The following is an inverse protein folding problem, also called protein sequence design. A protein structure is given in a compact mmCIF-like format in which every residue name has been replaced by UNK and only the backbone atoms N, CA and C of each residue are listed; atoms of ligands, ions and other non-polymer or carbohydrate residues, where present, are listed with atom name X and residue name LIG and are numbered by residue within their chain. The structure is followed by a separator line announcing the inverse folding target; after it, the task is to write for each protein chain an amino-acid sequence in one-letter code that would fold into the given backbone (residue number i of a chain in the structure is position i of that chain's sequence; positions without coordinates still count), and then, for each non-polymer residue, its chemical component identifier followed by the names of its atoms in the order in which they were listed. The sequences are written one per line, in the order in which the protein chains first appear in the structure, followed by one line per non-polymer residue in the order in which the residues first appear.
data_IF_438131005831
#
_entry.id   IF_438131005831
#
_cell.length_a   1.000
_cell.length_b   1.000
_cell.length_c   1.000
_cell.angle_alpha   90.00
_cell.angle_beta   90.00
_cell.angle_gamma   90.00
#
_symmetry.space_group_name_H-M   'P 1'
#
loop_
_entity.id
_entity.type
_entity.pdbx_description
1 polymer ?
#
# COMPACT_ATOMS: atom_id res chain seq x y z
N UNK A 1 11.91 17.40 16.30
CA UNK A 1 10.42 17.78 16.44
C UNK A 1 9.89 19.01 15.94
N UNK A 2 9.03 19.51 15.09
CA UNK A 2 8.30 20.82 14.71
C UNK A 2 7.22 20.92 16.12
N UNK A 3 7.30 22.22 16.25
CA UNK A 3 5.99 22.55 17.05
C UNK A 3 5.03 23.98 16.25
N UNK A 4 4.10 24.16 16.20
CA UNK A 4 3.66 25.09 15.39
C UNK A 4 2.41 26.25 16.74
N UNK A 5 2.98 27.63 16.81
CA UNK A 5 2.17 28.19 17.54
C UNK A 5 0.96 28.36 16.94
N UNK A 6 -0.53 28.45 17.96
CA UNK A 6 -1.88 29.24 17.35
C UNK A 6 -1.36 30.39 17.10
N UNK A 7 -2.02 30.75 15.84
CA UNK A 7 -2.16 32.12 15.39
C UNK A 7 -3.71 32.90 15.15
N UNK A 8 -4.58 32.05 15.59
CA UNK A 8 -5.64 32.54 15.78
C UNK A 8 -6.92 31.31 15.91
N UNK A 9 -7.82 31.54 17.12
CA UNK A 9 -9.24 30.75 16.78
C UNK A 9 -10.26 31.21 15.79
N UNK A 10 -11.37 30.17 15.19
CA UNK A 10 -12.65 30.35 14.88
C UNK A 10 -13.42 31.53 15.77
N UNK A 11 -14.23 32.29 14.97
CA UNK A 11 -15.15 32.98 15.97
C UNK A 11 -16.17 32.26 17.22
N UNK A 12 -16.05 30.87 16.88
CA UNK A 12 -17.04 30.45 17.95
C UNK A 12 -15.65 28.87 18.67
N UNK A 13 -14.58 29.36 18.89
CA UNK A 13 -13.34 28.69 19.11
C UNK A 13 -13.22 26.98 18.80
N UNK A 14 -13.77 26.73 18.24
CA UNK A 14 -14.29 25.21 17.70
C UNK A 14 -13.07 24.86 16.23
N UNK A 15 -11.96 25.90 15.88
CA UNK A 15 -11.66 25.76 15.35
C UNK A 15 -10.16 26.58 15.66
N UNK A 16 -9.06 26.18 14.76
CA UNK A 16 -7.64 26.53 15.05
C UNK A 16 -6.70 27.21 13.59
N UNK A 17 -6.33 27.95 13.76
CA UNK A 17 -5.18 28.51 12.77
C UNK A 17 -3.73 28.36 13.19
N UNK A 18 -3.14 27.74 12.30
CA UNK A 18 -1.73 27.28 12.56
C UNK A 18 -0.60 27.75 11.23
N UNK A 19 0.25 28.04 11.33
CA UNK A 19 1.13 28.64 10.52
C UNK A 19 2.08 27.50 10.26
N UNK A 20 2.02 26.58 9.16
CA UNK A 20 2.52 25.38 8.58
C UNK A 20 3.98 26.04 7.58
N UNK A 21 3.92 27.10 6.84
CA UNK A 21 4.70 27.71 5.65
C UNK A 21 6.12 26.80 6.23
N UNK A 22 6.51 27.08 7.36
CA UNK A 22 8.07 27.12 7.37
C UNK A 22 8.95 25.59 7.39
N UNK A 23 7.30 24.33 7.99
CA UNK A 23 7.58 23.06 8.18
C UNK A 23 7.55 22.56 6.41
N UNK A 24 6.85 23.21 5.65
CA UNK A 24 6.66 22.49 4.23
C UNK A 24 7.63 23.02 3.28
N UNK A 25 8.33 24.22 3.90
CA UNK A 25 9.03 24.75 2.37
C UNK A 25 10.45 24.75 3.03
N UNK A 26 11.24 23.94 4.03
CA UNK A 26 12.56 23.87 4.76
C UNK A 26 12.69 22.03 4.33
N UNK A 27 13.85 22.31 4.94
CA UNK A 27 14.62 20.54 4.76
C UNK A 27 14.57 20.32 6.05
N UNK A 28 13.10 19.44 6.32
CA UNK A 28 12.90 18.86 7.26
C UNK A 28 13.47 17.15 7.21
N UNK A 29 14.25 16.60 7.89
CA UNK A 29 14.77 15.28 7.49
C UNK A 29 14.00 14.35 7.72
N UNK A 30 12.82 14.18 8.53
CA UNK A 30 12.35 13.12 8.87
C UNK A 30 10.75 13.17 8.00
N UNK A 31 10.55 13.89 7.14
CA UNK A 31 9.81 14.38 5.97
C UNK A 31 10.14 14.43 4.94
N UNK A 32 11.43 14.54 4.21
CA UNK A 32 12.30 14.32 3.36
C UNK A 32 12.12 13.52 2.64
N UNK A 33 11.72 13.57 1.13
CA UNK A 33 12.20 12.59 0.07
C UNK A 33 13.03 11.86 -0.26
N UNK A 34 14.44 12.43 0.69
CA UNK A 34 16.18 12.38 0.84
C UNK A 34 16.29 11.07 2.21
N UNK A 35 16.19 10.00 2.11
CA UNK A 35 17.19 9.31 2.92
C UNK A 35 18.53 9.84 3.17
N UNK A 36 19.15 9.32 4.79
CA UNK A 36 20.31 9.55 4.79
C UNK A 36 21.00 9.16 4.05
N UNK A 37 20.87 7.66 3.88
CA UNK A 37 21.79 6.93 2.41
C UNK A 37 21.91 7.35 1.54
N UNK A 38 20.75 8.36 0.58
CA UNK A 38 20.56 8.92 -0.38
C UNK A 38 21.48 10.35 -0.57
N UNK A 39 21.66 10.55 0.42
CA UNK A 39 21.92 12.21 0.65
C UNK A 39 23.48 12.06 0.69
N UNK A 40 24.16 10.81 1.65
CA UNK A 40 25.19 10.45 1.55
C UNK A 40 25.43 10.33 0.05
N UNK A 41 25.24 9.60 -0.56
CA UNK A 41 25.80 8.75 -2.11
C UNK A 41 25.50 9.50 -3.38
N UNK A 42 24.83 10.66 -3.21
CA UNK A 42 24.67 11.94 -3.67
C UNK A 42 25.34 13.36 -3.40
N UNK A 43 26.14 13.35 -2.59
CA UNK A 43 26.46 14.84 -1.58
C UNK A 43 25.73 15.54 -1.64
N UNK A 44 24.49 15.38 -1.27
CA UNK A 44 23.84 16.50 -1.17
C UNK A 44 23.80 17.02 0.05
N UNK A 45 24.11 18.79 -0.46
CA UNK A 45 24.50 19.95 0.44
C UNK A 45 23.27 21.25 1.21
N UNK A 46 22.49 21.51 -0.07
CA UNK A 46 21.51 22.02 0.92
C UNK A 46 20.56 22.30 -0.02
N UNK A 47 18.72 22.64 0.20
CA UNK A 47 17.85 23.10 -0.24
C UNK A 47 18.15 24.53 -0.85
N UNK A 48 17.65 24.65 -2.27
CA UNK A 48 17.68 25.79 -3.48
C UNK A 48 16.02 26.02 -2.62
N UNK A 49 15.51 27.20 -2.29
CA UNK A 49 14.53 27.49 -1.46
C UNK A 49 13.67 28.25 -3.09
N UNK A 50 14.89 28.83 -4.01
CA UNK A 50 13.92 29.68 -4.81
C UNK A 50 13.57 28.17 -6.29
N UNK A 51 13.63 27.15 -6.30
CA UNK A 51 13.40 26.08 -7.07
C UNK A 51 12.99 24.82 -6.25
N UNK A 52 11.84 25.29 -4.73
CA UNK A 52 11.59 24.77 -4.37
C UNK A 52 9.71 25.21 -3.82
N UNK A 53 9.33 24.47 -4.32
CA UNK A 53 7.91 25.32 -3.95
C UNK A 53 6.71 24.21 -4.03
N UNK A 54 5.01 24.69 -3.25
CA UNK A 54 3.77 24.17 -3.25
C UNK A 54 3.21 24.07 -4.15
N UNK A 55 3.06 22.82 -4.95
CA UNK A 55 1.94 22.95 -6.05
C UNK A 55 0.64 22.98 -6.14
N UNK A 56 0.63 22.45 -5.11
CA UNK A 56 -1.32 22.39 -4.67
C UNK A 56 -1.16 21.62 -3.23
N UNK A 57 -2.41 21.99 -2.58
CA UNK A 57 -3.05 21.55 -1.13
C UNK A 57 -4.39 20.92 -1.45
N UNK A 58 -4.78 19.89 -1.12
CA UNK A 58 -5.94 19.34 -1.02
C UNK A 58 -6.17 18.73 0.58
N UNK A 59 -7.12 19.29 0.97
CA UNK A 59 -7.63 18.99 1.85
C UNK A 59 -9.37 17.69 1.72
N UNK A 60 -9.18 16.92 2.57
CA UNK A 60 -9.82 15.51 2.70
C UNK A 60 -10.27 15.56 3.83
N UNK A 61 -11.84 15.02 4.31
CA UNK A 61 -11.96 14.99 5.90
C UNK A 61 -11.20 14.53 6.35
N UNK A 62 -10.27 12.88 6.77
CA UNK A 62 -9.22 12.26 6.85
C UNK A 62 -7.99 12.85 6.96
N UNK A 63 -7.93 13.28 6.19
CA UNK A 63 -6.12 13.85 5.50
C UNK A 63 -6.28 15.00 4.66
N UNK A 64 -4.84 15.07 4.81
CA UNK A 64 -4.31 16.98 3.97
C UNK A 64 -3.42 16.53 3.34
N UNK A 65 -3.51 16.69 1.69
CA UNK A 65 -2.05 16.24 0.97
C UNK A 65 -1.25 17.41 0.50
N UNK A 66 -0.48 17.74 0.71
CA UNK A 66 0.63 18.79 -0.19
C UNK A 66 1.49 18.35 -0.97
N UNK A 67 1.06 18.25 -2.28
CA UNK A 67 2.44 18.36 -3.57
C UNK A 67 3.52 19.22 -3.10
N UNK A 68 4.33 18.99 -3.20
CA UNK A 68 5.51 19.97 -3.57
C UNK A 68 6.65 19.54 -4.41
N UNK A 69 7.58 20.59 -5.14
CA UNK A 69 8.92 20.49 -5.74
C UNK A 69 10.17 20.85 -4.54
N UNK A 70 11.05 19.96 -4.35
CA UNK A 70 11.80 20.06 -3.46
C UNK A 70 13.42 19.90 -4.58
N UNK A 71 14.32 21.17 -4.85
CA UNK A 71 15.22 20.99 -5.31
C UNK A 71 16.64 21.26 -3.96
N UNK A 72 17.35 20.28 -4.29
CA UNK A 72 18.72 20.04 -3.60
C UNK A 72 19.97 20.70 -4.76
N UNK A 73 20.37 21.23 -4.18
CA UNK A 73 22.14 21.58 -4.78
C UNK A 73 22.74 20.03 -3.92
N UNK A 74 23.42 19.64 -5.40
CA UNK A 74 24.64 17.60 -4.90
C UNK A 74 25.51 17.77 -6.25
N UNK A 75 26.36 17.42 -5.32
CA UNK A 75 27.86 16.90 -6.32
C UNK A 75 27.78 15.75 -7.27
N UNK A 76 27.20 14.57 -6.59
CA UNK A 76 27.10 13.99 -7.22
C UNK A 76 25.54 13.55 -7.65
N UNK A 77 24.60 14.13 -8.50
CA UNK A 77 23.34 13.50 -8.66
C UNK A 77 23.19 12.68 -9.39
N UNK A 78 21.82 11.71 -9.22
CA UNK A 78 21.97 10.66 -10.32
C UNK A 78 21.54 10.52 -11.98
N UNK A 79 21.09 11.88 -11.81
CA UNK A 79 21.19 12.44 -13.50
C UNK A 79 21.14 13.76 -13.68
N UNK A 80 21.60 14.45 -14.99
CA UNK A 80 22.06 15.79 -15.10
C UNK A 80 23.03 16.28 -14.08
N UNK A 81 24.29 15.80 -13.99
CA UNK A 81 24.99 15.66 -13.34
C UNK A 81 25.81 17.63 -14.07
N UNK A 82 25.81 17.76 -14.89
CA UNK A 82 26.31 19.14 -15.74
C UNK A 82 25.12 20.12 -14.42
N UNK A 83 23.79 19.96 -14.07
CA UNK A 83 23.03 20.90 -13.37
C UNK A 83 23.46 21.26 -11.69
N UNK A 84 23.87 20.08 -11.36
CA UNK A 84 24.57 19.90 -10.36
C UNK A 84 23.37 20.15 -9.02
N UNK A 85 22.08 19.62 -9.40
CA UNK A 85 21.00 19.10 -8.71
C UNK A 85 20.33 18.31 -8.59
N UNK A 86 19.39 17.79 -7.96
CA UNK A 86 18.25 16.51 -7.55
C UNK A 86 17.17 17.67 -7.48
N UNK A 87 16.33 17.48 -8.20
CA UNK A 87 14.95 17.90 -8.57
C UNK A 87 13.58 16.71 -8.43
N UNK A 88 12.93 16.87 -6.96
CA UNK A 88 12.33 15.54 -6.83
C UNK A 88 10.55 16.30 -6.73
N UNK A 89 9.50 15.81 -6.71
CA UNK A 89 8.05 15.97 -6.55
C UNK A 89 8.15 14.71 -5.38
N UNK A 90 7.32 15.74 -4.32
CA UNK A 90 6.70 14.94 -3.34
C UNK A 90 5.69 15.47 -2.59
N UNK A 91 4.88 13.92 -2.50
CA UNK A 91 3.46 14.43 -1.57
C UNK A 91 3.71 13.96 -0.16
N UNK A 92 3.38 15.15 0.02
CA UNK A 92 3.34 14.56 1.89
C UNK A 92 1.90 14.88 2.16
N UNK A 93 1.23 13.68 3.01
CA UNK A 93 0.31 13.46 3.80
C UNK A 93 0.03 13.62 4.91
N UNK A 94 -0.83 14.28 5.26
CA UNK A 94 -1.01 14.33 6.81
C UNK A 94 -2.19 13.66 7.32
N UNK A 95 -2.23 12.81 8.03
CA UNK A 95 -3.83 11.59 7.90
C UNK A 95 -4.25 12.02 9.62
N UNK A 96 -5.02 11.98 10.04
CA UNK A 96 -6.12 12.08 11.17
C UNK A 96 -6.32 10.46 11.77
N UNK A 97 -5.42 10.38 12.25
CA UNK A 97 -5.42 8.74 13.15
C UNK A 97 -6.84 8.56 13.40
N UNK A 98 -7.39 7.54 13.60
CA UNK A 98 -8.62 7.15 14.73
C UNK A 98 -8.53 7.70 16.16
N UNK A 99 -9.54 8.20 16.85
CA UNK A 99 -9.29 8.45 17.77
C UNK A 99 -9.31 7.47 19.16
N UNK A 100 -9.83 6.49 18.86
CA UNK A 100 -9.59 5.61 19.85
C UNK A 100 -8.69 4.01 19.08
N UNK A 101 -7.39 4.01 19.28
CA UNK A 101 -6.66 2.72 18.94
C UNK A 101 -7.49 2.11 18.34
N UNK A 102 -7.12 0.43 17.29
CA UNK A 102 -7.25 -0.89 17.50
C UNK A 102 -6.89 -1.17 18.72
N UNK A 103 -7.00 -2.31 19.17
CA UNK A 103 -6.67 -3.13 20.07
C UNK A 103 -5.41 -3.84 19.52
N UNK A 104 -3.76 -3.59 20.00
CA UNK A 104 -2.90 -3.78 19.64
C UNK A 104 -2.05 -5.71 19.77
N UNK A 105 -1.98 -6.11 18.30
CA UNK A 105 -1.34 -7.39 18.89
C UNK A 105 -0.11 -7.22 18.48
N UNK A 106 0.63 -8.25 19.77
CA UNK A 106 1.97 -7.87 20.09
C UNK A 106 2.43 -8.70 18.44
N UNK A 107 3.82 -8.75 18.29
CA UNK A 107 4.55 -9.69 16.94
C UNK A 107 4.72 -11.00 17.68
N UNK A 108 4.49 -12.02 17.13
CA UNK A 108 5.52 -12.99 17.39
C UNK A 108 5.91 -13.93 16.22
N UNK A 109 7.22 -14.04 16.01
CA UNK A 109 7.77 -14.30 14.95
C UNK A 109 7.23 -15.64 13.80
N UNK A 110 7.11 -16.55 14.79
CA UNK A 110 6.31 -17.78 14.49
C UNK A 110 5.00 -17.19 13.41
N UNK A 111 4.10 -15.95 13.72
CA UNK A 111 3.05 -15.69 12.32
C UNK A 111 3.44 -14.67 11.55
N UNK A 112 3.84 -15.28 10.56
CA UNK A 112 4.37 -14.09 9.48
C UNK A 112 3.26 -12.84 9.23
N UNK A 113 3.66 -11.25 9.63
CA UNK A 113 3.13 -10.35 9.42
C UNK A 113 3.89 -9.43 9.86
N UNK A 114 3.90 -7.88 8.91
CA UNK A 114 4.94 -6.75 8.56
C UNK A 114 4.34 -6.44 9.95
N UNK A 115 4.75 -5.32 10.48
CA UNK A 115 5.29 -5.00 11.59
C UNK A 115 5.81 -3.64 11.99
N UNK A 116 5.16 -2.96 13.42
CA UNK A 116 5.57 -1.70 13.43
C UNK A 116 6.46 -1.55 15.09
N UNK A 117 7.19 -1.10 14.95
CA UNK A 117 8.31 -0.91 15.88
C UNK A 117 7.50 0.78 16.99
N UNK A 118 7.55 0.23 18.07
CA UNK A 118 7.46 1.76 19.14
C UNK A 118 8.63 1.53 20.50
N UNK A 119 8.54 2.82 20.62
CA UNK A 119 9.46 2.99 22.29
C UNK A 119 8.37 3.15 23.22
N UNK A 120 8.42 2.44 23.76
CA UNK A 120 7.27 2.86 25.34
C UNK A 120 7.96 3.25 26.28
N UNK A 121 7.69 4.53 26.25
CA UNK A 121 8.15 5.42 27.28
C UNK A 121 7.22 5.79 28.76
N UNK A 122 6.11 5.09 28.86
CA UNK A 122 5.19 4.72 29.31
C UNK A 122 4.87 3.86 30.26
N UNK A 123 5.55 3.34 29.99
CA UNK A 123 5.89 1.84 31.36
C UNK A 123 6.48 2.18 32.11
N UNK A 124 5.64 1.84 33.49
CA UNK A 124 6.57 1.64 35.17
C UNK A 124 7.63 1.30 35.27
N UNK A 125 8.30 0.36 34.12
CA UNK A 125 9.53 -0.51 34.42
C UNK A 125 10.81 0.90 34.55
N UNK A 126 11.49 0.81 34.87
CA UNK A 126 12.35 1.75 35.05
C UNK A 126 13.22 1.72 33.65
N UNK A 127 12.67 1.20 32.44
CA UNK A 127 13.05 1.40 30.91
C UNK A 127 12.18 1.66 30.35
N UNK A 128 12.65 2.11 29.69
CA UNK A 128 12.26 1.78 28.09
C UNK A 128 12.31 0.72 27.39
N UNK A 129 11.13 -0.06 26.88
CA UNK A 129 10.70 -1.23 26.40
C UNK A 129 10.20 -0.84 24.72
N UNK A 130 11.01 -1.97 23.99
CA UNK A 130 10.73 -1.25 22.60
C UNK A 130 9.40 -2.64 22.05
N UNK A 131 8.50 -2.08 21.83
CA UNK A 131 7.13 -3.03 21.48
C UNK A 131 7.21 -3.01 20.29
N UNK A 132 6.68 -4.29 19.30
CA UNK A 132 6.54 -4.50 18.38
C UNK A 132 5.49 -4.98 17.63
N UNK A 133 4.25 -4.06 17.41
CA UNK A 133 2.62 -4.55 17.03
C UNK A 133 2.58 -5.33 15.21
N UNK A 134 1.98 -6.32 15.48
CA UNK A 134 1.58 -6.42 13.51
C UNK A 134 0.52 -5.80 13.15
N UNK A 135 0.88 -5.48 11.88
CA UNK A 135 0.06 -4.72 11.13
C UNK A 135 -1.06 -5.45 10.56
N UNK A 136 -2.25 -5.47 10.66
CA UNK A 136 -3.76 -5.94 10.90
C UNK A 136 -4.62 -4.86 10.33
N UNK A 137 -5.91 -5.53 9.40
CA UNK A 137 -6.98 -4.81 8.94
C UNK A 137 -7.58 -4.71 10.63
N UNK A 138 -8.58 -3.80 11.14
CA UNK A 138 -9.48 -3.87 12.03
C UNK A 138 -10.68 -4.36 11.25
N UNK A 139 -10.88 -5.89 11.84
CA UNK A 139 -12.04 -6.25 11.03
C UNK A 139 -13.04 -7.00 12.78
N UNK A 140 -14.10 -6.67 13.15
CA UNK A 140 -14.65 -6.21 14.01
C UNK A 140 -16.27 -7.20 13.84
N UNK A 141 -16.94 -8.10 14.19
CA UNK A 141 -18.01 -8.81 13.71
C UNK A 141 -18.96 -8.12 14.24
N UNK A 142 -20.21 -8.28 12.84
CA UNK A 142 -21.43 -7.50 13.53
C UNK A 142 -21.86 -8.20 14.22
N UNK A 143 -21.90 -9.59 14.63
CA UNK A 143 -22.70 -10.14 15.42
C UNK A 143 -22.13 -11.16 16.06
N UNK A 144 -20.96 -10.46 17.27
CA UNK A 144 -20.06 -11.35 18.29
C UNK A 144 -20.42 -12.60 18.48
N UNK A 145 -21.47 -12.42 18.18
CA UNK A 145 -21.86 -13.86 19.11
C UNK A 145 -22.55 -15.03 18.39
N UNK A 146 -22.89 -14.67 16.88
CA UNK A 146 -22.59 -15.48 15.78
C UNK A 146 -21.13 -16.25 15.60
N UNK A 147 -20.26 -14.79 15.88
CA UNK A 147 -19.11 -15.24 15.18
C UNK A 147 -18.55 -16.02 16.21
N UNK A 148 -18.81 -15.88 17.84
CA UNK A 148 -18.19 -17.13 18.43
C UNK A 148 -18.77 -18.39 18.58
N UNK A 149 -19.95 -18.75 18.23
CA UNK A 149 -20.17 -19.99 17.22
C UNK A 149 -19.87 -20.76 15.80
N UNK A 150 -18.93 -19.66 16.03
CA UNK A 150 -18.03 -20.56 14.16
C UNK A 150 -19.47 -20.05 13.19
N UNK A 151 -20.13 -18.98 13.29
CA UNK A 151 -20.69 -18.70 12.13
C UNK A 151 -20.12 -17.65 11.27
N UNK A 152 -20.32 -17.60 10.01
CA UNK A 152 -20.18 -16.61 8.85
C UNK A 152 -20.93 -15.26 8.85
N UNK A 153 -20.26 -14.11 9.87
CA UNK A 153 -20.68 -13.23 9.79
C UNK A 153 -20.25 -12.22 9.12
N UNK A 154 -20.47 -10.88 9.15
CA UNK A 154 -20.13 -9.53 8.28
C UNK A 154 -19.35 -9.36 9.47
N UNK A 155 -18.11 -8.48 8.75
CA UNK A 155 -17.35 -7.28 9.87
C UNK A 155 -18.01 -6.10 9.62
N UNK A 156 -18.05 -5.45 10.66
CA UNK A 156 -18.84 -3.85 10.73
C UNK A 156 -17.99 -2.76 9.64
N UNK A 157 -16.84 -2.73 9.40
CA UNK A 157 -16.30 -2.26 8.20
C UNK A 157 -15.96 -3.33 7.58
N UNK A 158 -16.13 -3.59 6.46
CA UNK A 158 -15.37 -4.23 5.08
C UNK A 158 -14.11 -3.27 5.05
N UNK A 159 -13.16 -4.30 4.37
CA UNK A 159 -11.98 -3.98 3.34
C UNK A 159 -12.66 -3.70 2.20
N UNK A 160 -12.61 -2.41 1.26
CA UNK A 160 -13.15 -2.01 0.22
C UNK A 160 -11.65 -1.45 -0.77
N UNK A 161 -11.63 -2.42 -1.99
CA UNK A 161 -10.26 -1.64 -2.59
C UNK A 161 -12.03 -1.13 -3.76
N UNK A 162 -11.42 0.25 -4.12
CA UNK A 162 -11.98 1.39 -5.68
C UNK A 162 -10.73 0.28 -6.85
N UNK A 163 -11.09 -0.03 -7.74
CA UNK A 163 -10.04 0.16 -9.04
C UNK A 163 -10.44 1.69 -9.59
N UNK A 164 -8.81 2.44 -9.83
CA UNK A 164 -8.50 3.45 -10.54
C UNK A 164 -9.14 3.35 -11.92
N UNK A 165 -10.01 4.52 -12.15
CA UNK A 165 -10.95 5.00 -13.31
C UNK A 165 -9.72 4.73 -14.01
N UNK A 166 -8.62 5.05 -14.50
CA UNK A 166 -8.18 4.53 -15.88
C UNK A 166 -7.29 3.09 -15.93
N UNK A 167 -7.94 2.11 -15.22
CA UNK A 167 -7.78 0.81 -15.22
C UNK A 167 -8.17 0.61 -16.89
N UNK A 168 -7.53 -0.07 -17.42
CA UNK A 168 -8.00 -0.93 -18.65
C UNK A 168 -9.15 -1.85 -18.51
N UNK A 169 -9.97 -1.92 -19.49
CA UNK A 169 -11.23 -2.43 -19.45
C UNK A 169 -11.51 -3.86 -19.42
N UNK A 170 -10.54 -4.87 -19.71
CA UNK A 170 -9.96 -6.28 -19.82
C UNK A 170 -9.39 -6.30 -19.40
N UNK A 171 -8.92 -5.55 -17.85
CA UNK A 171 -8.34 -6.11 -16.97
C UNK A 171 -8.98 -5.61 -15.62
N UNK A 172 -10.22 -5.32 -15.46
CA UNK A 172 -10.51 -4.68 -14.24
C UNK A 172 -11.63 -6.33 -13.69
N UNK A 173 -12.10 -7.27 -14.65
CA UNK A 173 -12.98 -8.35 -13.98
C UNK A 173 -11.44 -9.32 -13.54
N UNK A 174 -10.33 -9.30 -13.54
CA UNK A 174 -9.42 -9.70 -13.32
C UNK A 174 -8.66 -9.46 -11.98
N UNK A 175 -8.52 -7.69 -12.19
CA UNK A 175 -8.36 -6.86 -10.82
C UNK A 175 -9.34 -7.63 -9.81
N UNK A 176 -10.55 -7.23 -9.86
CA UNK A 176 -11.55 -7.70 -9.04
C UNK A 176 -11.56 -9.36 -8.71
N UNK A 177 -11.28 -10.19 -9.08
CA UNK A 177 -11.23 -11.36 -8.91
C UNK A 177 -9.66 -11.44 -8.04
N UNK A 178 -9.00 -10.90 -8.06
CA UNK A 178 -7.37 -11.39 -7.41
C UNK A 178 -7.40 -10.09 -6.48
N UNK A 179 -8.45 -9.34 -6.03
CA UNK A 179 -8.90 -8.84 -4.94
C UNK A 179 -9.65 -9.77 -4.00
N UNK A 180 -10.73 -10.47 -4.59
CA UNK A 180 -11.45 -11.29 -3.57
C UNK A 180 -11.57 -12.41 -3.31
N UNK A 181 -10.20 -12.76 -4.66
CA UNK A 181 -9.63 -14.23 -4.13
C UNK A 181 -9.51 -14.15 -2.39
N UNK A 182 -9.41 -13.30 -2.06
CA UNK A 182 -9.10 -12.94 -0.37
C UNK A 182 -10.48 -13.65 0.09
N UNK A 183 -11.27 -13.44 -0.38
CA UNK A 183 -12.60 -13.63 0.36
C UNK A 183 -12.89 -14.94 0.85
N UNK A 184 -11.97 -15.82 0.45
CA UNK A 184 -12.32 -17.56 0.72
C UNK A 184 -11.42 -17.58 1.76
N UNK A 185 -9.90 -17.19 2.52
CA UNK A 185 -9.57 -17.14 3.67
C UNK A 185 -10.20 -16.30 4.78
N UNK A 186 -10.80 -15.33 4.31
CA UNK A 186 -11.69 -14.48 5.54
C UNK A 186 -13.06 -15.22 5.84
N UNK A 187 -13.64 -16.09 4.75
CA UNK A 187 -14.56 -17.00 4.87
C UNK A 187 -14.19 -18.26 6.24
N UNK A 188 -13.05 -18.54 6.43
CA UNK A 188 -12.35 -20.04 7.16
C UNK A 188 -11.97 -18.45 7.98
N UNK A 189 -11.29 -17.86 8.55
CA UNK A 189 -11.62 -16.74 9.77
C UNK A 189 -12.93 -16.48 10.34
N UNK A 190 -14.14 -16.57 9.82
CA UNK A 190 -15.34 -16.43 10.06
C UNK A 190 -15.92 -15.39 9.73
N UNK A 191 -15.50 -14.71 8.15
CA UNK A 191 -16.02 -13.25 7.56
C UNK A 191 -16.28 -13.73 6.48
N UNK A 192 -18.02 -13.04 6.23
CA UNK A 192 -17.94 -13.21 4.72
C UNK A 192 -17.85 -11.80 4.40
N UNK A 193 -18.45 -11.48 2.97
CA UNK A 193 -17.82 -10.29 2.64
C UNK A 193 -17.17 -9.11 3.33
N UNK A 194 -15.73 -9.79 3.39
CA UNK A 194 -14.72 -9.37 4.46
C UNK A 194 -13.91 -8.39 3.35
N UNK A 195 -13.65 -8.49 2.25
CA UNK A 195 -13.14 -7.69 1.42
C UNK A 195 -13.52 -7.81 -0.15
N UNK A 196 -13.76 -6.43 -0.85
CA UNK A 196 -15.13 -6.10 -1.60
C UNK A 196 -14.23 -5.25 -2.72
N UNK A 197 -14.19 -6.01 -4.42
CA UNK A 197 -13.24 -5.11 -5.12
C UNK A 197 -14.64 -4.04 -5.96
N UNK A 198 -14.36 -2.32 -5.90
CA UNK A 198 -15.69 -1.70 -6.58
C UNK A 198 -14.91 -1.16 -7.38
N UNK A 199 -15.48 -0.57 -8.78
CA UNK A 199 -15.70 0.55 -9.84
C UNK A 199 -15.26 1.74 -8.75
N UNK A 200 -14.52 2.74 -8.94
CA UNK A 200 -14.52 4.08 -8.59
C UNK A 200 -16.12 4.64 -9.31
N UNK A 201 -16.37 5.48 -7.76
CA UNK A 201 -17.45 6.24 -8.16
C UNK A 201 -17.34 7.03 -9.16
N UNK A 202 -18.77 7.40 -10.00
CA UNK A 202 -18.72 7.85 -11.29
C UNK A 202 -18.66 9.56 -10.35
N UNK A 203 -17.98 10.71 -11.58
CA UNK A 203 -18.21 12.06 -10.96
C UNK A 203 -19.54 12.51 -10.66
N UNK A 204 -20.84 11.33 -10.64
CA UNK A 204 -22.08 12.25 -10.99
C UNK A 204 -22.02 11.27 -9.05
N UNK A 205 -22.00 10.40 -8.73
CA UNK A 205 -21.85 9.64 -7.41
C UNK A 205 -21.06 9.68 -6.69
N UNK A 206 -20.14 10.53 -6.79
CA UNK A 206 -19.00 11.54 -5.81
C UNK A 206 -18.11 12.26 -6.77
N UNK A 207 -18.45 13.52 -7.34
CA UNK A 207 -17.43 14.53 -7.14
C UNK A 207 -16.16 14.96 -7.11
N UNK A 208 -16.19 14.40 -5.87
CA UNK A 208 -14.90 14.61 -4.96
C UNK A 208 -13.94 13.60 -4.57
N UNK A 209 -14.45 12.23 -5.07
CA UNK A 209 -13.68 10.98 -5.14
C UNK A 209 -12.67 11.42 -5.80
N UNK A 210 -11.07 10.77 -4.68
CA UNK A 210 -9.96 10.99 -5.20
C UNK A 210 -8.89 9.97 -4.28
N UNK A 211 -8.03 9.17 -5.14
CA UNK A 211 -7.13 7.90 -4.42
C UNK A 211 -6.65 8.63 -3.94
N UNK A 212 -6.67 10.26 -3.47
CA UNK A 212 -5.69 10.94 -2.45
C UNK A 212 -6.25 11.27 -1.39
N UNK A 213 -7.50 10.92 -1.21
CA UNK A 213 -8.47 10.40 0.24
C UNK A 213 -8.51 8.79 0.93
N UNK A 214 -7.78 9.30 2.26
CA UNK A 214 -7.45 7.74 3.08
C UNK A 214 -8.81 7.54 2.90
N UNK A 215 -9.99 7.38 3.03
CA UNK A 215 -11.24 6.83 3.04
C UNK A 215 -11.41 6.01 2.13
N UNK A 216 -10.21 6.00 1.13
CA UNK A 216 -10.33 4.87 -0.08
C UNK A 216 -9.14 4.69 -0.04
N UNK A 217 -9.22 3.03 -0.59
CA UNK A 217 -8.12 2.53 -0.70
C UNK A 217 -7.99 1.77 -2.02
N UNK A 218 -7.11 2.03 -3.07
CA UNK A 218 -7.12 2.56 -4.49
C UNK A 218 -6.14 1.01 -4.74
N UNK A 219 -6.61 0.38 -5.93
CA UNK A 219 -5.91 -0.23 -7.00
C UNK A 219 -4.98 0.71 -8.16
N UNK A 220 -4.34 1.64 -7.81
CA UNK A 220 -3.90 2.43 -9.06
C UNK A 220 -3.33 1.94 -10.39
N UNK A 221 -3.48 2.31 -11.28
CA UNK A 221 -2.91 2.05 -12.43
C UNK A 221 -1.69 2.98 -13.24
N UNK A 222 -0.53 2.51 -13.21
CA UNK A 222 0.04 3.19 -13.69
C UNK A 222 0.87 2.95 -14.95
N UNK A 223 0.73 3.81 -15.91
CA UNK A 223 0.91 3.79 -17.16
C UNK A 223 2.59 4.01 -17.64
N UNK A 224 3.32 3.07 -16.80
CA UNK A 224 4.63 3.45 -16.95
C UNK A 224 5.52 2.48 -17.76
N UNK A 225 6.51 2.22 -17.96
CA UNK A 225 7.75 1.48 -18.04
C UNK A 225 8.28 0.25 -17.14
N UNK A 226 8.24 0.97 -15.54
CA UNK A 226 8.62 0.52 -14.63
C UNK A 226 7.63 -0.93 -14.89
N UNK A 227 8.71 -2.14 -14.36
CA UNK A 227 8.34 -3.40 -14.71
C UNK A 227 7.68 -3.76 -12.92
N UNK A 228 7.41 -3.66 -12.35
CA UNK A 228 6.67 -3.97 -11.08
C UNK A 228 5.60 -3.60 -10.35
N UNK A 229 4.96 -4.37 -9.69
CA UNK A 229 3.85 -3.93 -8.54
C UNK A 229 4.26 -3.61 -7.04
N UNK A 230 3.36 -2.69 -6.58
CA UNK A 230 3.90 -2.99 -4.97
C UNK A 230 2.17 -2.94 -4.01
N UNK A 231 1.86 -3.21 -2.71
CA UNK A 231 0.92 -3.27 -2.68
C UNK A 231 1.25 -2.71 -0.79
N UNK A 232 2.17 -1.24 -0.90
CA UNK A 232 1.79 -0.29 0.48
C UNK A 232 0.71 -0.04 1.53
N UNK A 233 0.83 -0.19 2.71
CA UNK A 233 -0.18 0.35 3.79
C UNK A 233 0.57 1.85 4.06
N UNK A 234 -0.52 2.08 4.89
CA UNK A 234 -0.63 3.04 5.78
C UNK A 234 -1.14 2.63 7.44
N UNK A 235 -0.25 2.77 8.53
CA UNK A 235 -0.83 2.02 9.94
C UNK A 235 -0.69 3.00 10.96
N UNK A 236 -1.84 2.78 12.05
CA UNK A 236 -1.34 3.74 12.90
C UNK A 236 -0.19 2.96 13.96
N UNK A 237 0.24 3.87 14.39
CA UNK A 237 2.00 3.47 15.15
C UNK A 237 1.57 3.17 16.09
N UNK A 238 0.18 3.19 16.68
CA UNK A 238 0.20 2.86 18.17
C UNK A 238 -0.48 1.99 18.21
N UNK A 239 -0.78 1.18 17.54
CA UNK A 239 -1.71 -0.08 17.33
C UNK A 239 -1.42 -1.70 16.79
N UNK A 240 -0.76 -0.63 15.11
CA UNK A 240 -0.75 -1.56 13.97
C UNK A 240 -2.05 -1.66 13.37
N UNK A 241 -2.94 -1.04 13.67
CA UNK A 241 -4.04 -1.01 12.79
C UNK A 241 -3.66 -0.24 10.98
N UNK A 242 -4.01 -1.10 9.91
CA UNK A 242 -3.99 -0.49 8.73
C UNK A 242 -5.10 0.34 8.33
N UNK A 243 -4.77 1.34 8.23
CA UNK A 243 -6.09 2.70 8.17
C UNK A 243 -6.77 2.49 6.43
N UNK A 244 -5.44 2.45 5.50
CA UNK A 244 -5.65 2.16 3.58
C UNK A 244 -4.36 1.75 2.94
N UNK A 245 -4.90 1.63 2.40
CA UNK A 245 -3.60 0.83 1.21
C UNK A 245 -3.97 1.11 -0.32
N UNK A 246 -2.87 1.77 -0.78
CA UNK A 246 -2.77 2.29 -1.81
C UNK A 246 -1.79 1.14 -3.63
N UNK A 247 -2.53 0.37 -3.76
CA UNK A 247 -1.67 -0.68 -4.42
C UNK A 247 -1.73 0.06 -5.57
N UNK A 248 0.02 -0.05 -5.98
CA UNK A 248 0.55 0.33 -7.32
C UNK A 248 1.06 -0.95 -8.30
N UNK A 249 -0.06 -0.27 -9.46
CA UNK A 249 0.44 -1.06 -10.72
C UNK A 249 0.86 -0.45 -11.65
N UNK A 250 2.04 -0.91 -12.29
CA UNK A 250 2.76 -0.55 -13.39
C UNK A 250 2.32 -1.01 -14.42
N UNK A 251 2.27 -0.26 -15.70
CA UNK A 251 1.51 -1.20 -16.60
C UNK A 251 2.72 -2.31 -17.08
N UNK A 252 3.80 -1.82 -17.75
CA UNK A 252 5.14 -2.84 -18.15
C UNK A 252 5.26 -4.12 -17.41
N UNK A 253 4.58 -3.88 -16.18
CA UNK A 253 4.84 -5.23 -15.36
C UNK A 253 4.19 -6.98 -15.98
N UNK A 254 3.29 -6.64 -16.57
CA UNK A 254 2.62 -7.43 -18.10
C UNK A 254 3.43 -8.31 -18.46
N UNK A 255 5.11 -7.75 -18.98
CA UNK A 255 5.80 -7.95 -20.02
C UNK A 255 6.79 -9.11 -19.11
N UNK A 256 6.90 -8.98 -17.32
CA UNK A 256 7.49 -9.21 -16.54
C UNK A 256 6.84 -10.73 -16.94
N UNK A 257 5.18 -10.87 -16.78
CA UNK A 257 4.41 -12.19 -16.44
C UNK A 257 4.57 -12.70 -17.56
N UNK A 258 4.15 -12.28 -19.06
CA UNK A 258 4.47 -12.80 -20.43
C UNK A 258 5.54 -13.82 -20.29
N UNK A 259 6.96 -13.02 -19.82
CA UNK A 259 8.46 -13.70 -20.38
C UNK A 259 8.73 -14.73 -19.28
N UNK A 260 8.14 -14.83 -17.57
CA UNK A 260 7.68 -15.99 -16.83
C UNK A 260 6.90 -17.00 -17.44
N UNK A 261 6.07 -16.67 -17.69
CA UNK A 261 5.08 -17.60 -17.70
C UNK A 261 5.89 -18.28 -19.05
N UNK A 262 6.61 -17.91 -19.96
CA UNK A 262 6.97 -18.37 -21.10
C UNK A 262 7.72 -19.48 -20.90
N UNK A 263 9.13 -18.61 -19.86
CA UNK A 263 10.36 -19.52 -19.53
C UNK A 263 9.92 -20.18 -17.95
N UNK A 264 8.74 -20.21 -17.11
CA UNK A 264 8.64 -21.25 -16.10
C UNK A 264 8.10 -22.01 -16.86
N UNK A 265 6.68 -22.13 -17.64
CA UNK A 265 5.74 -23.53 -17.66
C UNK A 265 5.82 -23.69 -19.57
N UNK A 266 6.53 -23.05 -20.30
CA UNK A 266 6.71 -23.51 -21.63
C UNK A 266 7.51 -24.91 -21.91
N UNK A 267 7.95 -25.44 -21.14
CA UNK A 267 8.47 -27.18 -21.15
C UNK A 267 7.48 -27.75 -21.21
N UNK A 268 6.46 -27.43 -20.32
CA UNK A 268 5.33 -28.44 -19.90
C UNK A 268 4.26 -27.91 -20.54
N UNK A 269 3.71 -27.00 -20.79
CA UNK A 269 2.62 -26.01 -21.66
C UNK A 269 2.79 -25.44 -23.08
N UNK A 270 2.34 -25.89 -23.87
CA UNK A 270 2.46 -25.26 -25.45
C UNK A 270 1.89 -24.29 -25.68
N UNK A 271 0.70 -23.56 -24.86
CA UNK A 271 0.62 -21.78 -25.07
C UNK A 271 1.33 -21.34 -24.61
N UNK A 272 2.35 -21.77 -23.26
CA UNK A 272 3.24 -20.86 -22.99
C UNK A 272 4.39 -20.64 -24.17
N UNK A 273 4.52 -20.65 -25.20
CA UNK A 273 5.76 -21.07 -26.18
C UNK A 273 5.44 -19.83 -27.30
N UNK A 274 4.83 -18.79 -26.79
CA UNK A 274 4.93 -17.85 -27.78
C UNK A 274 4.78 -16.53 -27.00
N UNK A 275 5.16 -15.14 -27.10
CA UNK A 275 5.26 -14.30 -27.01
C UNK A 275 3.99 -13.36 -27.15
N UNK A 276 3.12 -14.13 -27.97
CA UNK A 276 1.59 -13.69 -28.55
C UNK A 276 0.87 -14.56 -27.12
N UNK A 277 1.03 -14.10 -26.04
CA UNK A 277 0.42 -14.70 -25.07
C UNK A 277 -1.32 -14.15 -24.81
N UNK A 278 -2.54 -15.52 -25.24
CA UNK A 278 -3.24 -15.52 -24.69
C UNK A 278 -4.15 -14.10 -23.78
N UNK A 279 -5.42 -13.65 -23.97
CA UNK A 279 -5.82 -12.50 -23.51
C UNK A 279 -6.22 -13.05 -22.03
N UNK A 280 -6.98 -14.03 -21.88
CA UNK A 280 -7.33 -14.72 -20.41
C UNK A 280 -6.07 -15.63 -19.45
N UNK A 281 -5.05 -15.90 -20.49
CA UNK A 281 -4.08 -16.53 -20.10
C UNK A 281 -3.31 -15.03 -19.35
N UNK A 282 -2.86 -14.13 -19.74
CA UNK A 282 -2.69 -13.15 -19.30
C UNK A 282 -3.28 -12.21 -18.26
N UNK A 283 -4.78 -12.16 -18.50
CA UNK A 283 -5.81 -12.11 -17.54
C UNK A 283 -5.41 -12.85 -16.01
N UNK A 284 -5.19 -14.13 -16.36
CA UNK A 284 -5.05 -14.83 -15.06
C UNK A 284 -3.85 -14.95 -14.09
N UNK A 285 -2.79 -14.83 -15.13
CA UNK A 285 -1.64 -14.09 -14.48
C UNK A 285 -1.44 -12.87 -13.65
N UNK A 286 -2.47 -11.97 -13.72
CA UNK A 286 -2.49 -10.58 -13.03
C UNK A 286 -3.69 -10.67 -12.36
N UNK A 287 -4.24 -11.86 -12.32
CA UNK A 287 -5.29 -11.95 -11.14
C UNK A 287 -4.07 -12.77 -9.98
N UNK A 288 -3.39 -13.24 -10.14
CA UNK A 288 -2.57 -13.78 -9.17
C UNK A 288 -1.42 -12.81 -8.61
N UNK A 289 -0.86 -12.08 -9.60
CA UNK A 289 -0.20 -10.92 -9.03
C UNK A 289 -1.34 -9.88 -8.40
N UNK A 290 -2.19 -9.25 -8.55
CA UNK A 290 -2.95 -8.69 -7.35
C UNK A 290 -3.23 -9.25 -6.46
N UNK A 291 -3.39 -10.37 -6.19
CA UNK A 291 -3.83 -11.75 -5.15
C UNK A 291 -2.81 -11.25 -4.22
N UNK A 292 -1.59 -11.48 -4.70
CA UNK A 292 -0.33 -11.50 -4.36
C UNK A 292 -0.10 -10.04 -3.13
N UNK A 293 -0.54 -8.97 -4.32
CA UNK A 293 0.01 -7.16 -3.59
C UNK A 293 -1.17 -7.21 -2.57
N UNK A 294 -2.58 -7.56 -2.83
CA UNK A 294 -2.98 -7.77 -1.83
C UNK A 294 -3.24 -8.49 -0.46
N UNK A 295 -2.12 -9.58 -0.28
CA UNK A 295 -1.71 -10.22 0.39
C UNK A 295 -0.70 -9.48 1.18
N UNK A 296 0.07 -8.71 0.25
CA UNK A 296 1.17 -7.66 1.09
C UNK A 296 0.48 -6.38 1.98
N UNK A 297 -0.84 -5.70 1.32
CA UNK A 297 -1.75 -4.89 1.85
C UNK A 297 -2.42 -5.17 3.09
N UNK A 298 -2.77 -6.51 3.26
CA UNK A 298 -3.21 -7.41 4.47
C UNK A 298 -2.30 -7.05 5.78
N UNK A 299 -1.29 -7.22 5.24
CA UNK A 299 -0.36 -7.30 6.25
C UNK A 299 0.47 -8.22 6.21
N UNK A 300 0.61 -9.19 5.28
CA UNK A 300 1.49 -10.54 5.37
C UNK A 300 2.78 -10.27 4.11
N UNK A 301 4.19 -10.44 4.68
CA UNK A 301 5.35 -10.14 4.19
C UNK A 301 5.46 -11.21 3.03
N UNK A 302 6.41 -11.71 2.10
CA UNK A 302 6.52 -12.74 1.56
C UNK A 302 6.55 -14.40 1.92
N UNK A 303 5.53 -15.01 1.79
CA UNK A 303 5.65 -16.16 2.66
C UNK A 303 6.78 -16.76 1.94
N UNK A 304 8.10 -16.72 2.17
CA UNK A 304 8.72 -17.78 1.30
C UNK A 304 9.09 -19.10 1.85
N UNK A 305 8.47 -19.25 2.92
CA UNK A 305 8.01 -20.69 3.89
C UNK A 305 7.07 -21.41 2.84
N UNK A 306 5.99 -21.08 2.01
CA UNK A 306 4.85 -21.82 0.82
C UNK A 306 5.62 -22.59 0.22
N UNK A 307 7.10 -21.66 -0.28
CA UNK A 307 7.87 -22.63 -1.58
C UNK A 307 8.52 -23.69 -1.00
N UNK A 308 8.50 -24.82 -0.13
CA UNK A 308 9.02 -25.64 0.43
C UNK A 308 7.85 -26.65 0.89
N UNK A 309 6.63 -26.18 1.09
CA UNK A 309 5.08 -26.62 1.32
C UNK A 309 4.87 -28.04 0.18
N UNK A 310 5.79 -28.32 -0.83
CA UNK A 310 5.59 -28.99 -1.42
C UNK A 310 7.10 -30.07 -2.31
N UNK A 311 7.08 -30.94 -2.39
CA UNK A 311 8.10 -31.75 -2.69
C UNK A 311 8.79 -31.49 -4.25
N UNK A 312 9.60 -30.89 -4.71
CA UNK A 312 9.86 -30.63 -5.58
C UNK A 312 9.85 -31.83 -6.57
N UNK A 313 9.81 -32.78 -6.32
CA UNK A 313 9.11 -34.02 -7.18
C UNK A 313 7.48 -34.65 -7.44
N UNK A 314 7.24 -33.71 -6.79
CA UNK A 314 5.47 -33.73 -7.15
C UNK A 314 5.31 -32.29 -8.35
N UNK A 315 5.94 -31.55 -8.33
CA UNK A 315 5.93 -30.66 -9.70
C UNK A 315 6.46 -31.28 -10.96
N UNK A 316 7.42 -32.42 -11.17
CA UNK A 316 7.85 -32.81 -12.05
C UNK A 316 6.69 -33.69 -12.14
N UNK A 317 5.62 -34.39 -11.49
CA UNK A 317 4.67 -35.49 -12.32
C UNK A 317 3.29 -34.27 -13.09
N UNK A 318 3.57 -34.42 -14.15
CA UNK A 318 2.58 -34.01 -15.34
C UNK A 318 1.14 -33.81 -14.27
N UNK A 319 0.29 -34.77 -14.01
CA UNK A 319 -1.02 -34.95 -13.25
C UNK A 319 -1.10 -34.09 -12.23
N UNK A 320 0.03 -33.65 -11.33
CA UNK A 320 0.09 -32.57 -10.16
C UNK A 320 0.16 -31.71 -10.84
N UNK A 321 0.87 -30.75 -11.99
CA UNK A 321 1.23 -29.49 -12.27
C UNK A 321 -0.27 -29.52 -12.90
N UNK A 322 -0.95 -30.28 -14.21
CA UNK A 322 -1.69 -30.24 -14.47
C UNK A 322 -3.52 -29.94 -13.64
N UNK A 323 -3.66 -30.19 -12.34
CA UNK A 323 -4.56 -30.06 -11.32
C UNK A 323 -4.09 -28.69 -10.58
N UNK A 324 -3.46 -27.86 -10.74
CA UNK A 324 -2.69 -26.45 -9.80
C UNK A 324 -3.26 -25.60 -10.60
N UNK A 325 -2.41 -25.55 -11.79
CA UNK A 325 -2.42 -24.42 -12.66
C UNK A 325 -3.73 -23.95 -13.49
N UNK A 326 -4.87 -24.55 -12.74
CA UNK A 326 -6.07 -24.42 -13.05
C UNK A 326 -6.91 -23.56 -12.11
N UNK A 327 -6.39 -23.34 -10.86
CA UNK A 327 -6.92 -22.95 -9.24
C UNK A 327 -6.48 -21.77 -8.87
#
# INVERSE_FOLDING_TARGET
MYAFDIETFSADSTAVVINVTKFLSTDVPSISGLSSRLRKQYKVRSLDKNRSFINSVKSFPENIEVKQDFTFTASEPPSNSSVGSISMQVNQSMILLPEVPMQPRLFDPRVGFFTVDQIDYSSKALKADEKTYIRRWRLEPKDPEAYARGELVEPIKPIIYYLDPGTPENLKEYIKQGIEDWQKPFETAGFKNAIIARDAPTPEEDPEFSPEDIRYSVVRYVASTTRNAVGPSVSDPRSGEIIESDIIWYHNHLRSYRNRYLLETGAANPSARTLDTDTEEMGEMMRQVIAHEVGHALGFPHNMAASYAYDVEDYRRRLYSRKRYRG
#
